data_IF_995346976364
#
_entry.id   IF_995346976364
#
_cell.length_a   1.000
_cell.length_b   1.000
_cell.length_c   1.000
_cell.angle_alpha   90.00
_cell.angle_beta   90.00
_cell.angle_gamma   90.00
#
_symmetry.space_group_name_H-M   'P 1'
#
loop_
_entity.id
_entity.type
_entity.pdbx_description
1 polymer ?
#
# COMPACT_ATOMS: atom_id res chain seq x y z
N UNK A 1 -7.04 -5.38 -18.76
CA UNK A 1 -7.38 -4.51 -17.89
C UNK A 1 -6.47 -4.87 -16.49
N UNK A 2 -5.75 -4.06 -15.84
CA UNK A 2 -5.04 -4.61 -14.30
C UNK A 2 -6.06 -4.66 -13.21
N UNK A 3 -6.55 -6.12 -13.01
CA UNK A 3 -7.36 -5.74 -11.84
C UNK A 3 -6.61 -6.05 -10.60
N UNK A 4 -7.08 -4.62 -10.08
CA UNK A 4 -6.88 -3.93 -8.81
C UNK A 4 -6.50 -4.65 -7.47
N UNK A 5 -7.42 -5.96 -7.24
CA UNK A 5 -7.31 -6.22 -6.25
C UNK A 5 -5.89 -7.73 -6.31
N UNK A 6 -6.03 -7.81 -7.72
CA UNK A 6 -4.58 -8.40 -7.95
C UNK A 6 -3.28 -7.45 -7.42
N UNK A 7 -3.17 -6.33 -8.25
CA UNK A 7 -2.30 -5.52 -8.16
C UNK A 7 -1.88 -5.33 -7.17
N UNK A 8 -3.15 -4.95 -6.14
CA UNK A 8 -2.44 -4.88 -4.73
C UNK A 8 -2.24 -5.66 -3.88
N UNK A 9 -2.61 -6.79 -3.89
CA UNK A 9 -1.82 -8.32 -3.53
C UNK A 9 -0.40 -8.19 -4.01
N UNK A 10 -0.34 -8.29 -5.69
CA UNK A 10 1.22 -7.73 -5.84
C UNK A 10 2.35 -6.90 -5.24
N UNK A 11 1.59 -6.03 -5.01
CA UNK A 11 2.03 -5.03 -4.52
C UNK A 11 2.92 -5.40 -3.12
N UNK A 12 1.84 -5.93 -2.29
CA UNK A 12 2.33 -6.50 -0.97
C UNK A 12 3.15 -7.73 -0.99
N UNK A 13 3.19 -8.93 -1.79
CA UNK A 13 4.33 -9.35 -1.86
C UNK A 13 5.55 -9.06 -2.59
N UNK A 14 5.65 -7.68 -3.71
CA UNK A 14 7.21 -7.24 -3.95
C UNK A 14 7.48 -6.54 -2.72
N UNK A 15 6.73 -5.74 -2.04
CA UNK A 15 7.16 -5.26 -0.37
C UNK A 15 7.90 -6.60 0.50
N UNK A 16 7.37 -7.79 0.50
CA UNK A 16 7.94 -9.09 1.03
C UNK A 16 9.52 -9.48 0.57
N UNK A 17 9.53 -9.49 -0.75
CA UNK A 17 10.47 -9.52 -1.56
C UNK A 17 11.97 -8.79 -1.10
N UNK A 18 11.22 -7.26 -1.07
CA UNK A 18 12.46 -6.08 -0.57
C UNK A 18 13.26 -6.32 0.21
N UNK A 19 11.58 -6.64 1.38
CA UNK A 19 12.07 -6.67 2.91
C UNK A 19 13.38 -7.99 3.94
N UNK A 20 13.17 -8.94 2.71
CA UNK A 20 13.99 -10.37 2.82
C UNK A 20 15.38 -9.65 2.57
N UNK A 21 15.42 -8.53 1.86
CA UNK A 21 16.89 -8.41 1.16
C UNK A 21 18.20 -7.22 2.18
N UNK A 22 16.87 -7.00 3.47
CA UNK A 22 16.85 -5.24 4.43
C UNK A 22 17.89 -6.61 5.22
N UNK A 23 18.78 -5.39 6.02
CA UNK A 23 19.59 -6.00 7.00
C UNK A 23 18.66 -5.78 8.12
N UNK A 24 18.52 -6.92 9.05
CA UNK A 24 17.53 -6.22 10.34
C UNK A 24 18.28 -5.67 11.30
N UNK A 25 17.95 -4.59 11.55
CA UNK A 25 18.55 -3.68 13.29
C UNK A 25 17.93 -2.87 13.69
N UNK A 26 18.29 -2.27 14.81
CA UNK A 26 17.56 -1.64 15.63
C UNK A 26 17.12 -0.15 14.97
N UNK A 27 17.65 0.32 13.83
CA UNK A 27 17.05 1.32 12.69
C UNK A 27 16.01 1.14 12.09
N UNK A 28 15.97 -0.31 11.79
CA UNK A 28 15.05 -0.66 10.35
C UNK A 28 13.74 -1.62 10.72
N UNK A 29 14.14 -2.02 12.41
CA UNK A 29 13.33 -3.28 12.68
C UNK A 29 12.05 -2.95 12.43
N UNK A 30 11.10 -1.61 13.03
CA UNK A 30 10.40 -1.23 13.65
C UNK A 30 9.44 -1.21 12.01
N UNK A 31 10.29 0.00 11.34
CA UNK A 31 9.47 0.29 9.98
C UNK A 31 9.82 -0.66 9.13
N UNK A 32 10.24 -1.91 9.18
CA UNK A 32 9.69 -3.14 8.23
C UNK A 32 8.64 -4.17 9.15
N UNK A 33 8.39 -3.60 10.41
CA UNK A 33 7.15 -4.36 10.87
C UNK A 33 6.04 -3.71 10.26
N UNK A 34 5.96 -2.28 10.46
CA UNK A 34 5.10 -1.28 9.69
C UNK A 34 4.56 -1.68 8.30
N UNK A 35 5.80 -1.49 7.37
CA UNK A 35 5.72 -1.37 5.75
C UNK A 35 5.04 -2.97 5.48
N UNK A 36 5.59 -4.36 6.31
CA UNK A 36 5.03 -5.33 6.11
C UNK A 36 3.31 -5.21 6.88
N UNK A 37 2.99 -4.91 7.51
CA UNK A 37 1.54 -4.74 8.19
C UNK A 37 0.57 -3.62 7.09
N UNK A 38 1.29 -2.22 6.79
CA UNK A 38 0.01 -1.37 6.46
C UNK A 38 0.20 -1.86 4.67
N UNK A 39 1.23 -2.62 4.17
CA UNK A 39 1.02 -2.76 2.18
C UNK A 39 0.25 -4.43 2.61
N UNK A 40 0.11 -4.93 3.77
CA UNK A 40 -0.83 -6.38 3.65
C UNK A 40 -2.24 -5.24 3.80
N UNK A 41 -2.74 -4.42 4.96
CA UNK A 41 -3.80 -3.83 4.84
C UNK A 41 -4.18 -3.23 3.49
N UNK A 42 -3.48 -2.97 2.73
CA UNK A 42 -3.83 -1.69 1.61
C UNK A 42 -4.81 -3.27 0.62
N UNK A 43 -4.27 -4.39 0.76
CA UNK A 43 -4.69 -5.19 -0.21
C UNK A 43 -6.31 -6.09 0.59
N UNK A 44 -5.96 -5.94 1.98
CA UNK A 44 -6.88 -6.72 2.85
C UNK A 44 -8.34 -5.72 2.73
N UNK A 45 -8.10 -4.50 2.73
CA UNK A 45 -8.84 -3.65 2.57
C UNK A 45 -9.74 -3.14 1.19
N UNK A 46 -8.84 -3.32 0.20
CA UNK A 46 -8.85 -3.36 -1.28
C UNK A 46 -10.19 -4.82 -1.44
N UNK A 47 -9.69 -5.69 -0.88
CA UNK A 47 -10.88 -7.30 -1.01
C UNK A 47 -11.98 -7.15 -0.64
N UNK A 48 -12.02 -6.66 1.00
CA UNK A 48 -13.14 -6.36 1.35
C UNK A 48 -14.13 -5.39 0.78
N UNK A 49 -13.48 -4.56 0.21
CA UNK A 49 -14.36 -3.43 -0.38
C UNK A 49 -15.18 -3.90 -1.61
N UNK A 50 -14.02 -4.44 -2.40
CA UNK A 50 -14.68 -5.50 -3.66
C UNK A 50 -16.35 -6.05 -2.88
N UNK A 51 -16.43 -6.81 -1.58
CA UNK A 51 -17.73 -7.33 -1.28
C UNK A 51 -18.81 -6.39 -0.91
N UNK A 52 -18.91 -5.39 -0.95
CA UNK A 52 -19.55 -4.18 -1.41
C UNK A 52 -21.01 -4.71 0.24
N UNK A 53 -20.73 -4.28 1.10
CA UNK A 53 -21.42 -4.61 2.13
C UNK A 53 -22.32 -3.69 2.66
N UNK A 54 -22.18 -2.51 1.75
CA UNK A 54 -22.75 -1.42 2.00
C UNK A 54 -21.94 -0.54 1.64
N UNK A 55 -23.22 0.91 1.01
CA UNK A 55 -22.39 2.06 0.55
C UNK A 55 -21.65 2.87 1.71
N UNK A 56 -21.94 3.28 2.76
CA UNK A 56 -20.98 4.02 3.72
C UNK A 56 -19.80 2.80 4.08
N UNK A 57 -20.07 1.52 3.85
CA UNK A 57 -18.82 0.49 4.23
C UNK A 57 -17.84 0.91 3.30
N UNK A 58 -18.52 0.65 1.88
CA UNK A 58 -17.91 0.96 0.42
C UNK A 58 -16.67 2.15 0.61
N UNK A 59 -17.10 3.14 1.02
CA UNK A 59 -16.64 4.46 1.13
C UNK A 59 -15.19 4.29 2.62
N UNK A 60 -15.95 3.93 3.32
CA UNK A 60 -15.00 3.57 4.69
C UNK A 60 -13.87 2.79 4.36
N UNK A 61 -14.11 1.75 3.76
CA UNK A 61 -12.82 0.91 3.00
C UNK A 61 -11.72 1.50 1.88
N UNK A 62 -12.31 2.51 1.16
CA UNK A 62 -11.60 2.98 -0.11
C UNK A 62 -10.60 4.24 1.14
N UNK A 63 -11.42 5.06 1.99
CA UNK A 63 -10.42 5.63 3.02
C UNK A 63 -9.45 5.08 3.67
N UNK A 64 -9.86 3.83 4.67
CA UNK A 64 -8.67 3.35 4.71
C UNK A 64 -7.77 2.40 4.11
N UNK A 65 -7.92 2.48 2.94
CA UNK A 65 -6.99 1.79 1.89
C UNK A 65 -5.95 3.04 1.78
N UNK A 66 -6.74 3.82 1.28
CA UNK A 66 -5.56 5.28 0.83
C UNK A 66 -4.85 5.68 2.00
N UNK A 67 -5.11 5.93 3.26
CA UNK A 67 -4.71 6.06 4.50
C UNK A 67 -3.30 4.76 4.70
N UNK A 68 -4.14 4.06 4.37
CA UNK A 68 -2.78 2.74 4.38
C UNK A 68 -1.26 2.49 3.51
N UNK A 69 -2.13 3.20 2.00
CA UNK A 69 -0.89 3.63 1.13
C UNK A 69 0.05 4.73 1.73
N UNK A 70 -0.51 5.59 2.37
CA UNK A 70 0.01 6.65 2.39
C UNK A 70 0.90 6.39 3.71
N UNK A 71 0.61 5.30 4.58
CA UNK A 71 1.80 4.72 5.41
C UNK A 71 3.07 4.07 5.29
N UNK A 72 2.18 3.24 3.77
CA UNK A 72 3.13 1.98 3.26
C UNK A 72 4.77 3.14 3.15
N UNK A 73 3.83 4.41 1.77
CA UNK A 73 5.23 5.29 1.51
C UNK A 73 6.29 6.24 2.62
N UNK A 74 5.21 6.39 3.97
CA UNK A 74 6.18 6.83 4.90
C UNK A 74 7.16 5.95 5.27
N UNK A 75 6.28 4.62 5.75
CA UNK A 75 7.67 3.29 6.34
C UNK A 75 8.56 3.00 4.61
N UNK A 76 8.19 3.32 3.96
CA UNK A 76 9.26 2.92 2.82
C UNK A 76 11.04 4.09 2.65
N UNK A 77 10.10 5.31 3.06
CA UNK A 77 11.33 6.50 3.16
C UNK A 77 12.22 6.33 4.25
N UNK A 78 11.50 5.43 4.95
CA UNK A 78 11.92 5.73 6.79
C UNK A 78 13.09 4.94 6.82
N UNK A 79 13.31 3.64 5.65
CA UNK A 79 13.95 2.68 6.23
C UNK A 79 15.45 2.60 5.83
N UNK A 80 16.33 2.57 6.51
CA UNK A 80 17.59 2.61 6.27
C UNK A 80 18.45 1.86 5.35
N UNK A 81 18.52 2.23 4.26
CA UNK A 81 19.34 1.10 3.66
C UNK A 81 20.68 1.77 2.70
N UNK A 82 21.62 1.28 2.26
CA UNK A 82 23.30 1.64 2.15
C UNK A 82 23.40 0.64 0.68
N UNK A 83 22.35 0.32 0.00
CA UNK A 83 22.81 -0.47 -1.11
C UNK A 83 22.22 0.65 -2.39
N UNK A 84 22.82 0.66 -3.40
CA UNK A 84 22.32 1.34 -4.38
C UNK A 84 21.36 0.18 -5.27
N UNK A 85 21.71 -1.00 -5.60
CA UNK A 85 20.36 -1.24 -5.76
C UNK A 85 18.96 -1.62 -5.10
N UNK A 86 19.46 -1.72 -3.68
CA UNK A 86 18.02 -1.23 -3.02
C UNK A 86 17.36 -0.14 -2.71
N UNK A 87 18.36 0.56 -2.97
CA UNK A 87 18.00 2.06 -3.22
C UNK A 87 17.11 2.48 -4.53
N UNK A 88 17.22 1.80 -5.83
CA UNK A 88 16.10 1.85 -6.79
C UNK A 88 14.98 1.04 -6.15
N UNK A 89 15.24 -0.23 -5.73
CA UNK A 89 13.99 -1.27 -5.56
C UNK A 89 13.07 -0.46 -4.59
N UNK A 90 13.79 0.09 -3.67
CA UNK A 90 12.71 1.39 -3.10
C UNK A 90 12.11 2.15 -3.39
N UNK A 91 12.58 2.77 -4.32
CA UNK A 91 12.08 3.92 -5.55
C UNK A 91 11.26 3.24 -6.40
N UNK A 92 10.89 2.44 -6.81
CA UNK A 92 9.99 1.37 -7.67
C UNK A 92 8.83 1.00 -6.89
N UNK A 93 9.20 0.86 -5.52
CA UNK A 93 7.82 0.66 -4.91
C UNK A 93 7.19 1.39 -3.62
N UNK A 94 7.89 2.76 -4.24
CA UNK A 94 7.11 3.91 -3.47
C UNK A 94 6.38 4.58 -4.87
N UNK A 95 6.77 4.69 -6.19
CA UNK A 95 6.19 4.77 -7.05
C UNK A 95 5.11 3.82 -7.62
N UNK A 96 4.83 2.85 -7.62
CA UNK A 96 4.12 2.12 -7.17
C UNK A 96 3.12 1.94 -6.34
N UNK A 97 3.48 2.10 -4.86
CA UNK A 97 2.25 2.90 -3.83
C UNK A 97 1.34 4.50 -3.91
N UNK A 98 2.17 5.51 -5.03
CA UNK A 98 2.07 6.70 -5.20
C UNK A 98 1.18 6.30 -6.31
N UNK A 99 1.27 5.36 -7.33
CA UNK A 99 -0.19 5.23 -8.57
C UNK A 99 -0.75 4.50 -8.11
N UNK A 100 -0.99 3.47 -6.94
CA UNK A 100 -2.28 3.26 -6.21
C UNK A 100 -2.77 3.65 -5.66
N UNK A 101 -1.97 4.57 -4.83
CA UNK A 101 -2.87 5.81 -4.50
C UNK A 101 -3.64 6.63 -4.94
N UNK A 102 -2.95 7.39 -6.30
CA UNK A 102 -4.13 8.44 -6.71
C UNK A 102 -5.01 7.10 -7.65
N UNK A 103 -5.05 5.99 -7.72
CA UNK A 103 -5.96 5.10 -8.45
C UNK A 103 -7.26 4.98 -7.59
N UNK A 104 -6.55 4.45 -6.13
CA UNK A 104 -7.80 4.17 -5.49
C UNK A 104 -8.66 5.81 -4.62
N UNK A 105 -7.82 6.86 -4.86
CA UNK A 105 -8.56 8.24 -4.99
C UNK A 105 -9.56 8.72 -5.85
N UNK A 106 -9.12 8.10 -6.75
CA UNK A 106 -9.94 8.50 -7.89
C UNK A 106 -11.04 7.42 -7.47
N UNK A 107 -11.34 6.55 -7.71
CA UNK A 107 -12.44 5.59 -7.14
C UNK A 107 -12.73 6.47 -5.94
N UNK A 108 -12.48 6.53 -4.74
CA UNK A 108 -13.18 7.15 -3.95
C UNK A 108 -13.63 8.68 -4.45
N UNK A 109 -13.29 9.58 -4.71
CA UNK A 109 -13.52 10.83 -5.42
C UNK A 109 -14.88 10.48 -6.26
N UNK A 110 -14.88 9.53 -7.27
CA UNK A 110 -16.07 9.63 -8.18
C UNK A 110 -17.16 8.69 -8.02
N UNK A 111 -17.02 8.16 -6.15
CA UNK A 111 -18.14 7.39 -5.61
C UNK A 111 -18.61 8.01 -4.41
N UNK A 112 -18.09 9.22 -4.10
CA UNK A 112 -18.46 9.76 -2.69
C UNK A 112 -19.72 11.08 -3.39
N UNK A 113 -19.96 11.45 -4.21
CA UNK A 113 -21.24 11.90 -4.39
C UNK A 113 -22.25 11.36 -4.97
N UNK A 114 -22.15 10.19 -5.27
CA UNK A 114 -23.53 9.11 -5.38
C UNK A 114 -23.94 8.80 -3.74
N UNK A 115 -23.08 8.71 -2.46
CA UNK A 115 -23.51 8.59 -1.94
C UNK A 115 -23.85 9.43 -0.73
N UNK A 116 -23.51 10.52 -0.88
CA UNK A 116 -23.95 11.80 -0.65
C UNK A 116 -25.50 12.46 -0.39
#
# INVERSE_FOLDING_TARGET
>A
MYDLEERTNEFAKSIRCFIRKLEINIWNREDIKQVVRSSSSVAANYIEDNEKLGDKDFLMKLRICIKEIKETILWLRLIDIHSEDLEIERTHLINEAIELKNIVGAIYKNNISKYN
#
